data_IF_856225319900
#
_entry.id   IF_856225319900
#
_cell.length_a   1.000
_cell.length_b   1.000
_cell.length_c   1.000
_cell.angle_alpha   90.00
_cell.angle_beta   90.00
_cell.angle_gamma   90.00
#
_symmetry.space_group_name_H-M   'P 1'
#
loop_
_entity.id
_entity.type
_entity.pdbx_description
1 polymer ?
#
# COMPACT_ATOMS: atom_id res chain seq x y z
N UNK A 1 21.02 18.25 -12.75
CA UNK A 1 19.57 18.28 -12.20
C UNK A 1 19.23 16.71 -12.61
N UNK A 2 19.23 15.54 -12.13
CA UNK A 2 18.62 14.18 -12.45
C UNK A 2 17.10 14.37 -13.13
N UNK A 3 16.59 13.37 -13.43
CA UNK A 3 15.59 13.62 -14.42
C UNK A 3 15.02 13.02 -13.89
N UNK A 4 13.75 13.23 -13.09
CA UNK A 4 12.38 12.18 -12.15
C UNK A 4 11.38 12.15 -13.76
N UNK A 5 11.50 10.51 -13.69
CA UNK A 5 10.29 10.49 -14.33
C UNK A 5 8.69 10.15 -14.55
N UNK A 6 7.78 11.14 -15.11
CA UNK A 6 6.60 11.33 -14.87
C UNK A 6 5.93 10.47 -15.63
N UNK A 7 4.87 9.83 -14.93
CA UNK A 7 3.68 9.09 -15.09
C UNK A 7 2.40 9.35 -14.37
N UNK A 8 1.31 9.13 -15.52
CA UNK A 8 0.30 9.47 -15.40
C UNK A 8 -0.87 8.18 -15.54
N UNK A 9 -1.77 8.16 -14.56
CA UNK A 9 -2.47 6.88 -15.25
C UNK A 9 -4.03 7.77 -15.49
N UNK A 10 -4.35 7.18 -16.34
CA UNK A 10 -5.75 8.38 -17.38
C UNK A 10 -6.79 8.48 -16.03
N UNK A 11 -7.98 9.28 -16.40
CA UNK A 11 -9.34 9.01 -15.69
C UNK A 11 -9.70 7.89 -16.14
N UNK A 12 -10.32 6.89 -15.21
CA UNK A 12 -11.03 5.54 -15.49
C UNK A 12 -12.23 5.53 -14.95
N UNK A 13 -13.36 4.59 -15.16
CA UNK A 13 -14.51 4.02 -14.70
C UNK A 13 -14.25 2.71 -14.29
N UNK A 14 -15.13 2.14 -13.33
CA UNK A 14 -15.55 0.54 -12.59
C UNK A 14 -17.09 0.61 -11.89
N UNK A 15 -17.60 -0.09 -12.63
CA UNK A 15 -19.11 -0.72 -12.45
C UNK A 15 -18.85 -1.88 -12.02
N UNK A 16 -19.31 -2.57 -10.83
CA UNK A 16 -19.76 -3.65 -10.20
C UNK A 16 -21.16 -3.81 -9.52
N UNK A 17 -22.05 -4.85 -10.03
CA UNK A 17 -23.20 -4.22 -9.44
C UNK A 17 -23.89 -3.08 -9.41
N UNK A 18 -24.33 -2.80 -8.06
CA UNK A 18 -24.05 -1.64 -7.69
C UNK A 18 -23.35 -0.49 -7.46
N UNK A 19 -22.27 -0.53 -7.23
CA UNK A 19 -21.16 -0.06 -6.81
C UNK A 19 -20.36 0.42 -8.18
N UNK A 20 -20.67 1.49 -8.54
CA UNK A 20 -19.35 2.61 -9.05
C UNK A 20 -18.81 3.26 -8.52
N UNK A 21 -17.35 3.39 -8.78
CA UNK A 21 -16.13 3.60 -8.66
C UNK A 21 -15.60 4.63 -10.04
N UNK A 22 -15.50 6.18 -9.77
CA UNK A 22 -14.54 6.53 -10.40
C UNK A 22 -13.19 6.92 -10.39
N UNK A 23 -12.24 6.77 -10.51
CA UNK A 23 -11.00 7.66 -10.70
C UNK A 23 -10.44 8.83 -11.75
N UNK A 24 -10.66 9.95 -11.25
CA UNK A 24 -9.74 10.97 -11.55
C UNK A 24 -8.01 10.89 -12.13
N UNK A 25 -8.03 11.33 -13.50
CA UNK A 25 -6.48 11.25 -13.85
C UNK A 25 -5.66 11.65 -12.62
N UNK A 26 -4.23 10.86 -12.35
CA UNK A 26 -3.37 11.07 -11.97
C UNK A 26 -1.92 10.99 -12.49
N UNK A 27 -1.33 11.80 -11.72
CA UNK A 27 0.23 11.46 -12.08
C UNK A 27 0.97 11.06 -11.20
N UNK A 28 2.28 10.28 -10.87
CA UNK A 28 3.02 9.78 -9.97
C UNK A 28 4.29 9.65 -10.56
N UNK A 29 5.59 10.20 -9.85
CA UNK A 29 6.97 10.04 -10.16
C UNK A 29 7.59 8.81 -9.68
N UNK A 30 8.75 8.83 -10.34
CA UNK A 30 9.74 7.94 -9.72
C UNK A 30 9.91 8.13 -8.18
N UNK A 31 10.76 7.57 -7.03
CA UNK A 31 11.04 6.84 -5.87
C UNK A 31 9.97 8.14 -4.52
N UNK A 32 8.85 7.68 -5.13
CA UNK A 32 7.94 8.23 -4.34
C UNK A 32 6.58 6.95 -4.12
N UNK A 33 6.01 7.18 -2.74
CA UNK A 33 4.90 6.15 -1.93
C UNK A 33 2.99 7.16 -2.13
N UNK A 34 2.66 7.25 -2.83
CA UNK A 34 1.35 7.48 -3.13
C UNK A 34 0.34 6.31 -1.81
N UNK A 35 -0.15 7.24 -0.75
CA UNK A 35 -1.39 6.57 -0.07
C UNK A 35 -2.67 6.80 -0.53
N UNK A 36 -3.63 5.68 -0.47
CA UNK A 36 -4.83 5.19 -0.52
C UNK A 36 -5.40 5.35 0.55
N UNK A 37 -6.49 6.88 0.64
CA UNK A 37 -7.49 7.12 2.32
C UNK A 37 -8.55 6.98 1.72
N UNK A 38 -9.51 6.34 2.51
CA UNK A 38 -11.31 6.18 2.32
C UNK A 38 -11.58 4.93 3.59
N UNK A 39 -12.93 5.55 3.39
CA UNK A 39 -13.32 4.36 4.47
C UNK A 39 -13.95 2.99 3.39
N UNK A 40 -14.19 1.79 4.36
CA UNK A 40 -14.37 0.91 3.91
C UNK A 40 -15.55 0.67 2.92
N UNK A 41 -15.44 -0.25 1.69
CA UNK A 41 -16.36 -0.51 0.87
C UNK A 41 -15.95 1.09 -0.34
N UNK A 42 -15.01 2.05 -0.59
CA UNK A 42 -14.85 3.07 -1.23
C UNK A 42 -14.02 2.82 -2.71
N UNK A 43 -13.68 1.57 -2.58
CA UNK A 43 -13.13 0.83 -3.81
C UNK A 43 -11.65 0.76 -4.05
N UNK A 44 -10.75 1.36 -3.10
CA UNK A 44 -9.53 1.16 -2.79
C UNK A 44 -8.88 0.11 -3.59
N UNK A 45 -9.09 -0.96 -3.16
CA UNK A 45 -8.47 -2.58 -3.58
C UNK A 45 -9.24 -2.12 -4.90
N UNK A 46 -10.39 -1.98 -5.57
CA UNK A 46 -10.93 -1.91 -6.70
C UNK A 46 -9.69 -1.27 -7.52
N UNK A 47 -9.57 -0.23 -7.49
CA UNK A 47 -7.96 0.86 -7.91
C UNK A 47 -7.06 0.38 -8.05
N UNK A 48 -6.54 -0.34 -6.78
CA UNK A 48 -5.34 -1.56 -7.20
C UNK A 48 -4.96 -1.95 -7.99
N UNK A 49 -6.49 -3.35 -7.81
CA UNK A 49 -6.32 -4.34 -8.77
C UNK A 49 -6.81 -3.59 -10.40
N UNK A 50 -7.19 -2.71 -10.88
CA UNK A 50 -7.36 -1.93 -12.11
C UNK A 50 -5.74 -1.30 -12.57
N UNK A 51 -5.16 -0.91 -11.19
CA UNK A 51 -3.69 -0.76 -11.70
C UNK A 51 -3.27 -1.82 -11.82
N UNK A 52 -3.25 -2.47 -11.29
CA UNK A 52 -2.44 -4.13 -11.35
C UNK A 52 -2.62 -5.30 -12.76
N UNK A 53 -3.52 -4.69 -13.26
CA UNK A 53 -4.38 -5.18 -14.84
C UNK A 53 -4.85 -6.49 -14.41
N UNK A 54 -5.21 -6.97 -12.96
CA UNK A 54 -5.94 -7.55 -12.34
C UNK A 54 -7.75 -7.61 -13.23
N UNK A 55 -7.75 -6.49 -12.89
CA UNK A 55 -9.71 -5.76 -12.82
C UNK A 55 -9.57 -5.01 -13.89
N UNK A 56 -9.95 -5.13 -15.54
CA UNK A 56 -10.13 -4.11 -16.70
C UNK A 56 -11.03 -2.83 -15.92
N UNK A 57 -10.64 -1.63 -16.28
CA UNK A 57 -11.67 -0.47 -16.09
C UNK A 57 -13.18 -0.80 -17.13
N UNK A 58 -13.90 0.31 -16.79
CA UNK A 58 -15.42 -0.26 -18.19
C UNK A 58 -14.68 0.95 -19.48
N UNK A 59 -15.10 0.35 -20.42
CA UNK A 59 -15.40 0.82 -21.53
C UNK A 59 -15.52 2.66 -22.19
N UNK A 60 -14.49 2.96 -22.67
CA UNK A 60 -14.13 4.56 -22.23
C UNK A 60 -13.36 5.15 -21.35
N UNK A 61 -12.42 4.07 -20.43
CA UNK A 61 -11.51 4.65 -20.07
C UNK A 61 -10.50 4.73 -20.80
N UNK A 62 -9.28 5.66 -20.40
CA UNK A 62 -7.92 5.39 -20.86
C UNK A 62 -7.42 4.19 -20.24
N UNK A 63 -6.11 4.64 -21.39
CA UNK A 63 -4.97 3.60 -21.60
C UNK A 63 -4.12 3.24 -20.29
N UNK A 64 -4.43 2.68 -19.45
CA UNK A 64 -3.13 2.30 -17.99
C UNK A 64 -1.68 2.57 -18.85
N UNK A 65 -1.04 2.88 -18.30
CA UNK A 65 0.79 2.66 -18.75
C UNK A 65 0.93 1.23 -18.22
N UNK A 66 1.62 0.66 -19.52
CA UNK A 66 2.29 -0.53 -19.62
C UNK A 66 3.40 -0.40 -18.23
N UNK A 67 3.34 -1.02 -17.15
CA UNK A 67 4.39 -0.07 -15.91
C UNK A 67 4.64 -2.45 -15.50
N UNK A 68 6.14 -2.35 -15.02
CA UNK A 68 6.09 -3.56 -14.39
C UNK A 68 5.43 -3.74 -12.86
N UNK A 69 4.65 -4.77 -12.75
CA UNK A 69 3.80 -4.26 -11.20
C UNK A 69 4.34 -5.42 -10.44
N UNK A 70 4.57 -4.83 -9.17
CA UNK A 70 4.74 -6.13 -8.28
C UNK A 70 3.41 -5.73 -7.10
N UNK A 71 2.63 -7.06 -6.85
CA UNK A 71 1.28 -6.74 -5.98
C UNK A 71 0.78 -7.52 -4.44
N UNK A 72 0.83 -7.39 -3.65
CA UNK A 72 0.81 -7.48 -2.17
C UNK A 72 -0.66 -7.31 -2.35
N UNK A 73 -1.45 -8.58 -2.06
CA UNK A 73 -3.08 -8.52 -2.15
C UNK A 73 -3.12 -8.56 -0.52
N UNK A 74 -4.51 -7.66 -0.49
CA UNK A 74 -5.19 -7.57 1.35
C UNK A 74 -5.50 -9.10 1.75
N UNK A 75 -6.25 -9.56 1.52
CA UNK A 75 -6.31 -11.41 1.80
C UNK A 75 -5.01 -12.28 0.87
N UNK A 76 -4.11 -12.59 1.79
CA UNK A 76 -3.05 -13.56 1.29
C UNK A 76 -3.79 -14.87 2.25
N UNK A 77 -3.99 -15.96 1.37
CA UNK A 77 -3.88 -17.74 1.87
C UNK A 77 -2.82 -18.33 1.57
N UNK A 78 -2.56 -19.22 2.56
CA UNK A 78 -1.00 -20.15 2.07
C UNK A 78 -1.71 -21.03 1.35
N UNK A 79 -1.38 -20.94 -0.35
CA UNK A 79 -1.83 -22.03 -0.91
C UNK A 79 -0.55 -22.47 -1.70
N UNK A 80 1.10 -21.92 -1.16
CA UNK A 80 1.90 -23.32 -1.57
C UNK A 80 2.40 -23.98 -0.52
N UNK A 81 2.69 -24.99 -1.04
CA UNK A 81 3.18 -26.31 -0.30
C UNK A 81 4.75 -25.80 -0.54
N UNK A 82 5.54 -26.19 0.95
CA UNK A 82 6.41 -26.35 1.11
C UNK A 82 7.13 -25.37 2.17
N UNK A 83 8.56 -25.35 2.48
CA UNK A 83 8.62 -24.06 3.41
C UNK A 83 9.09 -22.45 2.72
N UNK A 84 9.21 -21.85 3.50
CA UNK A 84 9.33 -20.52 3.24
C UNK A 84 10.25 -20.33 2.49
N UNK A 85 11.67 -20.83 2.96
CA UNK A 85 13.25 -20.57 2.32
C UNK A 85 12.68 -21.12 0.71
N UNK A 86 12.44 -22.25 0.32
CA UNK A 86 11.66 -23.09 -1.40
C UNK A 86 11.25 -21.79 -1.47
N UNK A 87 10.09 -21.31 -1.44
CA UNK A 87 9.31 -20.64 -2.22
C UNK A 87 9.62 -18.97 -2.30
N UNK A 88 10.90 -18.22 -1.40
CA UNK A 88 11.45 -16.98 -1.57
C UNK A 88 12.68 -17.52 -2.29
N UNK A 89 13.21 -18.86 -2.83
CA UNK A 89 14.21 -18.93 -3.70
C UNK A 89 13.52 -19.03 -5.21
N UNK A 90 12.59 -19.66 -5.03
CA UNK A 90 11.67 -19.92 -6.49
C UNK A 90 11.18 -18.73 -7.15
N UNK A 91 10.61 -17.65 -5.88
CA UNK A 91 9.70 -16.22 -6.84
C UNK A 91 11.17 -15.23 -6.79
N UNK A 92 11.48 -15.28 -5.31
CA UNK A 92 12.66 -13.92 -5.60
C UNK A 92 14.23 -14.43 -5.62
N UNK A 93 15.03 -15.64 -6.48
CA UNK A 93 15.76 -15.73 -6.24
C UNK A 93 16.85 -14.82 -6.34
N UNK A 94 17.26 -13.82 -6.93
CA UNK A 94 17.88 -12.99 -7.55
C UNK A 94 18.27 -11.84 -6.06
N UNK A 95 16.77 -11.57 -5.77
CA UNK A 95 16.52 -10.32 -4.26
C UNK A 95 17.14 -11.15 -3.25
N UNK A 96 16.66 -12.58 -3.29
CA UNK A 96 17.18 -13.36 -1.46
C UNK A 96 18.37 -13.53 -1.34
N UNK A 97 19.37 -13.49 -2.52
CA UNK A 97 20.66 -13.29 -1.95
C UNK A 97 21.52 -12.08 -2.12
N UNK A 98 20.88 -10.66 -2.61
CA UNK A 98 20.85 -9.86 -2.50
C UNK A 98 21.09 -9.22 -0.98
N UNK A 99 22.31 -8.63 -1.06
CA UNK A 99 22.93 -8.27 0.56
C UNK A 99 21.92 -6.97 0.92
N UNK A 100 22.01 -6.12 0.25
CA UNK A 100 20.79 -5.37 0.34
C UNK A 100 19.46 -5.08 0.40
N UNK A 101 18.93 -6.12 -0.04
CA UNK A 101 17.62 -7.06 -0.36
C UNK A 101 17.77 -7.30 1.44
N UNK A 102 18.58 -8.27 1.59
CA UNK A 102 18.58 -8.94 2.89
C UNK A 102 18.42 -8.20 4.25
N UNK A 103 19.79 -6.81 4.04
CA UNK A 103 19.55 -5.88 5.08
C UNK A 103 18.61 -5.21 5.16
N UNK A 104 17.45 -4.45 4.25
CA UNK A 104 16.20 -3.52 4.37
C UNK A 104 15.23 -4.31 4.08
N UNK A 105 14.94 -5.65 3.68
CA UNK A 105 13.85 -6.36 4.04
C UNK A 105 14.08 -7.78 4.67
N UNK A 106 14.66 -8.51 4.34
CA UNK A 106 14.65 -9.92 5.08
C UNK A 106 14.93 -9.46 6.49
N UNK A 107 15.76 -8.78 6.88
CA UNK A 107 16.13 -9.29 8.60
C UNK A 107 15.20 -8.35 9.32
N UNK A 108 14.99 -7.36 8.94
CA UNK A 108 14.31 -6.11 9.60
C UNK A 108 12.81 -6.88 9.92
N UNK A 109 12.03 -7.56 9.01
CA UNK A 109 10.63 -8.33 8.66
C UNK A 109 10.91 -9.35 10.00
N UNK A 110 12.13 -10.17 9.80
CA UNK A 110 12.45 -11.10 10.76
C UNK A 110 12.04 -12.36 10.11
N UNK A 111 12.84 -12.40 8.34
CA UNK A 111 12.07 -13.57 7.74
C UNK A 111 13.75 -14.82 8.10
N UNK A 112 14.18 -14.19 8.98
CA UNK A 112 15.24 -15.28 8.92
C UNK A 112 14.86 -16.62 9.97
N UNK A 113 13.85 -15.95 10.87
CA UNK A 113 12.77 -17.22 11.79
C UNK A 113 12.21 -18.18 11.39
N UNK A 114 11.70 -17.48 10.24
CA UNK A 114 10.53 -18.19 9.64
C UNK A 114 11.01 -18.85 8.25
N UNK A 115 12.10 -19.25 8.24
CA UNK A 115 12.77 -20.09 6.87
C UNK A 115 12.53 -21.51 6.79
N UNK A 116 12.50 -21.88 7.98
CA UNK A 116 12.28 -23.70 7.54
C UNK A 116 10.56 -23.85 8.39
N UNK A 117 10.11 -23.22 8.17
CA UNK A 117 8.93 -23.14 8.57
C UNK A 117 7.58 -23.45 7.19
N UNK A 118 7.14 -24.51 7.24
CA UNK A 118 6.03 -24.59 6.19
C UNK A 118 4.77 -23.37 6.28
N UNK A 119 4.40 -23.07 5.05
CA UNK A 119 4.06 -21.98 4.51
C UNK A 119 2.72 -21.99 5.25
N UNK A 120 2.14 -23.12 5.26
CA UNK A 120 0.71 -23.39 6.12
C UNK A 120 -0.04 -23.38 7.17
N UNK A 121 1.73 -23.23 8.12
CA UNK A 121 1.80 -23.53 9.12
C UNK A 121 2.13 -21.76 10.01
N UNK A 122 2.50 -20.69 9.50
CA UNK A 122 2.41 -19.39 9.78
C UNK A 122 1.22 -19.08 10.28
N UNK A 123 1.54 -18.15 11.06
CA UNK A 123 0.56 -17.02 11.54
C UNK A 123 0.32 -16.21 10.88
N UNK A 124 -1.31 -15.48 10.62
CA UNK A 124 -1.53 -14.10 9.61
C UNK A 124 -0.36 -13.12 9.61
N UNK A 125 0.49 -13.11 11.14
CA UNK A 125 1.41 -11.79 10.89
C UNK A 125 2.74 -12.35 10.17
N UNK A 126 3.11 -13.69 10.13
CA UNK A 126 4.48 -14.39 9.46
C UNK A 126 3.79 -14.45 8.08
N UNK A 127 2.64 -15.04 7.86
CA UNK A 127 2.41 -14.64 6.35
C UNK A 127 2.39 -13.27 5.64
N UNK A 128 1.84 -12.54 6.58
CA UNK A 128 2.04 -11.22 5.97
C UNK A 128 3.54 -10.66 5.78
N UNK A 129 4.53 -10.77 6.69
CA UNK A 129 5.75 -10.89 6.78
C UNK A 129 6.51 -10.95 5.39
N UNK A 130 5.75 -12.57 4.89
CA UNK A 130 6.22 -13.40 4.00
C UNK A 130 5.86 -12.77 2.89
N UNK A 131 4.55 -12.37 2.87
CA UNK A 131 3.83 -11.55 1.50
C UNK A 131 4.50 -10.51 1.32
N UNK A 132 4.91 -9.64 1.91
CA UNK A 132 5.44 -8.15 1.87
C UNK A 132 7.23 -8.53 1.33
N UNK A 133 7.86 -9.16 1.78
CA UNK A 133 9.52 -9.68 1.38
C UNK A 133 9.15 -9.91 -0.37
N UNK A 134 8.02 -10.95 -0.54
CA UNK A 134 8.12 -11.99 -1.93
C UNK A 134 7.42 -10.31 -2.56
N UNK A 135 6.53 -9.63 -1.95
CA UNK A 135 6.08 -8.25 -3.38
C UNK A 135 7.70 -7.54 -3.60
N UNK A 136 8.39 -7.23 -2.31
CA UNK A 136 9.35 -6.10 -2.46
C UNK A 136 10.48 -6.75 -3.53
N UNK A 137 10.45 -7.86 -3.22
CA UNK A 137 12.08 -8.81 -4.07
C UNK A 137 11.78 -9.25 -5.38
N UNK A 138 10.18 -8.87 -6.01
CA UNK A 138 9.91 -9.14 -7.21
C UNK A 138 10.46 -7.77 -8.33
N UNK A 139 11.12 -7.93 -8.88
CA UNK A 139 11.78 -6.77 -10.38
C UNK A 139 10.11 -6.27 -10.84
N UNK A 140 10.16 -4.51 -10.35
CA UNK A 140 8.62 -4.21 -10.47
C UNK A 140 9.47 -2.94 -10.66
N UNK A 141 8.57 -1.89 -11.41
CA UNK A 141 8.58 -0.29 -11.52
C UNK A 141 7.71 0.26 -10.35
N UNK A 142 6.22 -0.32 -10.13
CA UNK A 142 5.59 0.50 -9.24
C UNK A 142 5.17 -0.91 -8.51
N UNK A 143 5.10 -0.82 -7.00
CA UNK A 143 4.51 -1.63 -5.87
C UNK A 143 3.32 -1.25 -5.72
N UNK A 144 2.59 -2.39 -5.70
CA UNK A 144 0.70 -1.83 -5.09
C UNK A 144 0.78 -2.85 -3.77
N UNK A 145 0.74 -2.38 -2.68
CA UNK A 145 0.74 -2.81 -1.33
C UNK A 145 -0.63 -2.73 -0.45
N UNK A 146 -1.25 -4.11 -0.60
CA UNK A 146 -2.64 -3.58 -0.12
C UNK A 146 -2.85 -4.11 1.23
N UNK A 147 -3.52 -3.20 2.12
CA UNK A 147 -3.26 -3.58 4.05
C UNK A 147 -1.88 -4.34 4.35
N UNK A 148 -0.76 -3.61 4.11
CA UNK A 148 0.36 -4.22 4.90
C UNK A 148 0.58 -4.30 6.36
N UNK A 149 0.10 -3.32 6.94
CA UNK A 149 -0.86 -3.52 8.96
C UNK A 149 -1.59 -4.63 8.81
N UNK A 150 -2.06 -5.37 8.16
CA UNK A 150 -3.13 -6.50 8.73
C UNK A 150 -2.49 -7.77 9.45
N UNK A 151 -2.80 -7.82 10.73
CA UNK A 151 -2.53 -8.84 11.55
C UNK A 151 -1.17 -8.79 12.36
N UNK A 152 -0.52 -7.50 12.39
CA UNK A 152 0.81 -6.61 12.67
C UNK A 152 0.08 -6.17 13.64
N UNK A 153 0.96 -6.24 14.82
CA UNK A 153 1.08 -5.53 15.92
C UNK A 153 1.78 -4.37 15.62
N UNK A 154 1.70 -3.27 16.87
CA UNK A 154 2.20 -1.67 16.83
C UNK A 154 3.75 -1.77 16.52
N UNK A 155 4.41 -2.62 16.66
CA UNK A 155 5.95 -2.71 16.55
C UNK A 155 5.88 -3.15 14.98
N UNK A 156 5.30 -4.42 15.05
CA UNK A 156 5.56 -5.05 13.68
C UNK A 156 5.21 -3.91 12.20
N UNK A 157 3.93 -3.47 12.69
CA UNK A 157 3.14 -1.85 11.58
C UNK A 157 4.73 -1.03 11.50
N UNK A 158 5.18 -0.50 12.51
CA UNK A 158 6.39 0.63 12.46
C UNK A 158 7.64 -0.14 12.01
N UNK A 159 7.96 -0.80 12.06
CA UNK A 159 9.19 -1.92 11.32
C UNK A 159 8.56 -2.34 9.56
N UNK A 160 7.38 -2.84 9.43
CA UNK A 160 7.12 -2.77 7.94
C UNK A 160 6.94 -1.45 7.31
N UNK A 161 6.52 -0.47 7.73
CA UNK A 161 6.35 0.72 7.59
C UNK A 161 7.55 1.27 6.83
N UNK A 162 8.49 1.24 8.01
CA UNK A 162 10.06 1.75 7.39
C UNK A 162 10.74 0.67 6.71
N UNK A 163 10.42 -0.93 6.39
CA UNK A 163 10.91 -1.79 5.35
C UNK A 163 10.49 -0.85 3.80
N UNK A 164 9.11 -0.95 4.11
CA UNK A 164 8.33 -0.43 2.59
C UNK A 164 9.18 0.98 2.66
N UNK A 165 8.74 2.16 3.01
CA UNK A 165 10.13 3.28 2.62
C UNK A 165 10.95 3.19 1.99
N UNK A 166 12.02 2.47 3.16
CA UNK A 166 13.35 2.52 2.88
C UNK A 166 13.87 1.80 1.28
N UNK A 167 13.32 0.43 1.26
CA UNK A 167 13.08 -0.20 -0.26
C UNK A 167 12.73 1.00 -1.13
N UNK A 168 11.55 1.15 -1.28
CA UNK A 168 10.94 2.02 -2.36
C UNK A 168 12.24 3.19 -2.68
N UNK A 169 12.38 3.99 -1.34
CA UNK A 169 13.77 5.37 -1.60
C UNK A 169 14.56 4.39 -2.23
N UNK A 170 15.55 3.54 -2.36
CA UNK A 170 16.40 2.64 -2.18
C UNK A 170 16.92 2.26 -3.77
N UNK A 171 15.73 1.64 -3.97
CA UNK A 171 15.15 1.09 -5.09
C UNK A 171 15.02 2.18 -5.98
N UNK A 172 14.72 3.55 -5.77
CA UNK A 172 14.08 4.53 -6.74
C UNK A 172 12.87 3.67 -7.22
N UNK A 173 12.04 2.90 -7.03
CA UNK A 173 10.57 2.81 -7.23
C UNK A 173 9.27 3.13 -7.18
N UNK A 174 8.45 3.22 -7.18
CA UNK A 174 6.97 3.64 -6.98
C UNK A 174 6.18 2.91 -6.18
N UNK A 175 5.64 3.34 -5.02
CA UNK A 175 4.82 2.79 -4.21
C UNK A 175 2.93 3.03 -3.92
N UNK A 176 2.48 1.92 -4.49
CA UNK A 176 1.36 2.49 -3.98
C UNK A 176 0.71 1.83 -3.17
N UNK A 177 0.18 2.15 -1.45
CA UNK A 177 0.29 1.63 -0.39
C UNK A 177 -1.74 1.58 0.01
N UNK A 178 -2.10 0.69 0.33
CA UNK A 178 -4.02 0.89 0.70
C UNK A 178 -3.46 0.91 2.41
N UNK A 179 -3.72 1.93 3.36
CA UNK A 179 -3.55 1.57 4.47
C UNK A 179 -4.97 2.44 5.56
N UNK A 180 -5.06 2.40 6.44
CA UNK A 180 -6.44 2.35 7.27
C UNK A 180 -5.69 2.77 8.69
N UNK A 181 -4.45 2.15 8.98
CA UNK A 181 -3.28 3.11 10.15
C UNK A 181 -2.84 4.21 10.04
N UNK A 182 -3.67 5.32 10.65
CA UNK A 182 -3.06 6.81 9.99
C UNK A 182 -1.32 6.59 10.62
N UNK A 183 -0.70 5.65 11.80
CA UNK A 183 0.31 6.50 12.04
C UNK A 183 1.39 5.84 10.78
N UNK A 184 0.74 4.48 10.40
CA UNK A 184 1.59 3.98 9.20
C UNK A 184 1.33 4.74 8.15
N UNK A 185 0.24 5.02 7.29
CA UNK A 185 -0.30 5.88 6.35
C UNK A 185 0.48 7.31 6.53
N UNK A 186 0.78 8.27 7.55
CA UNK A 186 1.20 9.54 7.26
C UNK A 186 3.60 9.16 7.54
N UNK A 187 3.56 8.17 7.73
CA UNK A 187 5.12 7.41 7.39
C UNK A 187 5.68 7.61 6.59
N UNK A 188 4.88 6.43 5.95
CA UNK A 188 4.93 6.18 4.13
C UNK A 188 4.80 7.30 3.29
N UNK A 189 3.83 7.99 3.67
CA UNK A 189 2.93 8.76 2.12
C UNK A 189 4.04 10.28 2.33
N UNK A 190 4.34 10.35 0.56
CA UNK A 190 4.80 11.65 0.32
C UNK A 190 3.60 12.27 -0.27
N UNK A 191 2.48 11.28 -1.24
CA UNK A 191 1.28 12.15 -1.47
C UNK A 191 0.33 10.92 -1.28
N UNK A 192 -1.19 11.48 -1.33
CA UNK A 192 -2.18 10.59 -1.18
C UNK A 192 -3.44 11.01 -1.96
N UNK A 193 -3.73 9.55 -2.33
CA UNK A 193 -5.51 9.84 -3.07
C UNK A 193 -6.57 9.83 -1.83
N UNK A 194 -7.32 10.35 -1.98
CA UNK A 194 -8.32 10.36 -1.72
C UNK A 194 -9.84 10.01 -1.79
N UNK A 195 -10.32 8.82 -1.18
CA UNK A 195 -11.11 8.76 -1.48
C UNK A 195 -13.06 9.03 -1.19
N UNK A 196 -13.84 9.58 -1.80
CA UNK A 196 -14.67 10.13 -1.33
C UNK A 196 -16.18 9.65 -2.32
N UNK A 197 -17.56 9.86 -1.20
CA UNK A 197 -18.94 9.41 -2.17
C UNK A 197 -19.63 8.44 -1.01
N UNK A 198 -20.50 7.53 -1.13
CA UNK A 198 -21.23 6.80 -0.28
C UNK A 198 -20.36 5.53 -0.43
N UNK A 199 -20.42 4.66 0.74
CA UNK A 199 -19.61 3.53 0.66
C UNK A 199 -20.81 2.54 -0.60
N UNK A 200 -19.99 1.57 -1.10
CA UNK A 200 -20.66 0.32 -1.94
C UNK A 200 -21.80 1.16 -2.59
N UNK A 201 -22.42 2.01 -3.46
CA UNK A 201 -22.81 3.10 -4.15
C UNK A 201 -22.15 3.68 -5.42
N UNK A 202 -21.44 4.72 -4.68
CA UNK A 202 -20.77 5.51 -6.01
C UNK A 202 -19.86 6.31 -5.19
N UNK A 203 -18.26 6.43 -5.79
CA UNK A 203 -17.22 7.34 -4.71
C UNK A 203 -16.18 7.25 -5.93
N UNK A 204 -15.27 8.42 -6.04
CA UNK A 204 -14.31 9.16 -6.16
C UNK A 204 -13.14 9.13 -6.02
N UNK A 205 -11.88 8.62 -6.68
CA UNK A 205 -10.81 8.34 -6.54
C UNK A 205 -10.50 9.52 -6.62
N UNK A 206 -9.97 10.80 -6.13
CA UNK A 206 -9.51 11.92 -6.31
C UNK A 206 -7.96 11.80 -6.77
N UNK A 207 -7.45 12.92 -7.56
CA UNK A 207 -6.21 13.26 -8.19
C UNK A 207 -5.23 13.31 -6.73
N UNK A 208 -4.29 12.46 -7.10
CA UNK A 208 -2.96 12.69 -5.95
C UNK A 208 -2.62 14.17 -5.05
N UNK A 209 -2.80 14.34 -4.02
CA UNK A 209 -2.64 15.39 -3.13
C UNK A 209 -1.48 15.77 -2.31
N UNK A 210 -1.03 16.41 -1.85
CA UNK A 210 0.32 16.65 -0.58
C UNK A 210 -0.45 15.79 0.77
N UNK A 211 0.49 15.68 1.36
CA UNK A 211 -0.25 14.65 2.61
C UNK A 211 -1.08 15.76 3.24
N UNK A 212 -0.54 16.91 3.24
CA UNK A 212 -1.35 18.05 4.68
C UNK A 212 -2.37 18.14 3.85
N UNK A 213 -3.23 18.33 2.43
CA UNK A 213 -4.77 18.33 1.66
C UNK A 213 -5.24 17.53 2.01
N UNK A 214 -4.68 16.20 1.67
CA UNK A 214 -5.56 14.98 1.43
C UNK A 214 -6.07 14.85 2.70
N UNK A 215 -4.97 14.60 4.04
CA UNK A 215 -5.17 14.17 5.17
C UNK A 215 -6.42 15.19 5.93
N UNK A 216 -6.56 16.61 5.99
CA UNK A 216 -7.48 17.64 5.90
C UNK A 216 -8.61 16.87 5.33
N UNK A 217 -8.47 16.67 3.90
CA UNK A 217 -9.35 16.33 3.06
C UNK A 217 -10.29 14.50 3.71
N UNK A 218 -9.69 14.02 4.10
CA UNK A 218 -9.83 12.40 4.91
C UNK A 218 -10.64 12.61 5.96
N UNK A 219 -9.59 13.33 6.82
CA UNK A 219 -10.37 13.76 8.32
C UNK A 219 -11.80 14.50 8.31
N UNK A 220 -11.60 15.76 7.31
CA UNK A 220 -13.14 16.26 7.14
C UNK A 220 -14.02 15.55 6.62
N UNK A 221 -14.25 14.54 5.78
CA UNK A 221 -15.05 13.06 5.01
C UNK A 221 -15.47 12.37 6.45
N UNK A 222 -14.71 11.74 7.57
CA UNK A 222 -14.84 11.15 8.50
C UNK A 222 -15.42 12.29 9.88
N UNK A 223 -15.37 13.39 9.57
CA UNK A 223 -15.93 14.15 10.70
C UNK A 223 -14.97 14.42 11.72
N UNK A 224 -13.49 13.48 12.16
CA UNK A 224 -12.72 13.48 12.90
C UNK A 224 -11.83 14.60 12.96
N UNK A 225 -11.32 14.87 14.19
CA UNK A 225 -9.98 15.60 14.34
C UNK A 225 -8.66 15.19 14.85
N UNK A 226 -7.56 15.20 14.85
CA UNK A 226 -6.54 14.79 15.53
C UNK A 226 -5.60 15.99 16.28
N UNK A 227 -4.77 15.34 17.50
CA UNK A 227 -4.33 16.56 17.97
C UNK A 227 -2.86 15.52 18.07
N UNK A 228 -1.73 16.38 18.32
CA UNK A 228 -0.37 15.57 18.84
C UNK A 228 -0.41 15.21 20.33
N UNK A 229 -0.23 14.41 20.81
CA UNK A 229 0.58 14.13 22.50
C UNK A 229 2.08 15.41 22.32
N UNK A 230 1.79 16.15 23.05
CA UNK A 230 3.24 17.04 23.18
C UNK A 230 4.03 15.93 24.04
N UNK A 231 4.35 15.26 24.83
CA UNK A 231 5.22 14.20 25.28
C UNK A 231 5.51 13.08 24.68
N UNK A 232 4.51 12.57 23.52
CA UNK A 232 5.41 11.57 22.57
C UNK A 232 4.68 11.52 21.46
N UNK A 233 4.50 12.61 20.82
CA UNK A 233 4.21 13.38 19.80
C UNK A 233 3.18 12.53 18.78
N UNK A 234 2.47 11.47 19.62
CA UNK A 234 1.34 10.31 19.11
C UNK A 234 0.11 11.19 18.30
N UNK A 235 -0.42 10.67 17.21
CA UNK A 235 -1.59 11.42 17.08
C UNK A 235 -2.88 10.35 18.31
N UNK A 236 -3.54 11.07 18.58
CA UNK A 236 -5.16 11.50 19.25
C UNK A 236 -6.41 11.95 18.53
N UNK A 237 -7.16 10.64 18.57
CA UNK A 237 -8.34 11.31 17.98
C UNK A 237 -9.11 12.22 19.44
N UNK A 238 -9.35 13.59 18.74
CA UNK A 238 -10.03 14.52 19.81
C UNK A 238 -11.38 13.65 19.98
N UNK A 239 -11.94 14.30 21.33
CA UNK A 239 -13.65 13.71 21.07
C UNK A 239 -14.94 14.84 20.70
N UNK A 240 -15.75 13.99 20.18
CA UNK A 240 -17.02 15.06 19.48
C UNK A 240 -17.16 16.10 20.44
N UNK A 241 -17.08 17.17 19.27
CA UNK A 241 -17.24 18.47 20.44
C UNK A 241 -16.68 19.06 21.03
N UNK A 242 -15.42 18.50 21.37
CA UNK A 242 -14.52 19.23 22.29
C UNK A 242 -13.97 20.23 21.59
N UNK A 243 -13.24 21.32 22.50
CA UNK A 243 -12.97 22.66 22.26
C UNK A 243 -11.63 22.72 21.77
N UNK A 244 -11.44 21.62 21.49
CA UNK A 244 -9.94 21.29 20.51
C UNK A 244 -10.04 20.51 19.38
#
# INVERSE_FOLDING_TARGET
VKRMNHYEYPAMTKTMGNFTLVVEKGQFTDSEILVLLGENGTGKTTFIRMLAGNLPPDEGSGNIPMLHISYKPQKISPKSQGIVRQLLHEKIRDAYVHPQFITDVMKPLKIDDIMDQEVQNLSGGELQRVAMALCLGKPADVYLIDEPSAYLDSEQRLVAAKVIKRFILHAKKTGFVVEHDFIMATYLADRVIVFSGVPSMKTVAHSPQSLLNGMNRFLELLGITFRRDPNNFRPRINKSQSVK
#
